data_IF_113367357292
#
_entry.id   IF_113367357292
#
_cell.length_a   1.000
_cell.length_b   1.000
_cell.length_c   1.000
_cell.angle_alpha   90.00
_cell.angle_beta   90.00
_cell.angle_gamma   90.00
#
_symmetry.space_group_name_H-M   'P 1'
#
loop_
_entity.id
_entity.type
_entity.pdbx_description
1 polymer ?
#
# COMPACT_ATOMS: atom_id res chain seq x y z
N UNK A 1 -1.87 15.14 -2.68
CA UNK A 1 -3.01 14.56 -3.00
C UNK A 1 -3.06 12.62 -3.92
N UNK A 2 -3.41 11.93 -2.85
CA UNK A 2 -3.48 10.72 -3.40
C UNK A 2 -4.34 9.90 -4.21
N UNK A 3 -4.35 8.78 -4.17
CA UNK A 3 -5.95 8.08 -4.34
C UNK A 3 -5.88 7.87 -6.31
N UNK A 4 -6.37 6.49 -6.39
CA UNK A 4 -6.79 6.56 -8.02
C UNK A 4 -7.67 7.68 -8.50
N UNK A 5 -8.42 8.16 -7.76
CA UNK A 5 -9.53 9.32 -7.99
C UNK A 5 -8.87 10.36 -7.63
N UNK A 6 -7.62 10.72 -7.34
CA UNK A 6 -7.18 11.78 -7.05
C UNK A 6 -8.00 12.36 -5.86
N UNK A 7 -8.88 11.80 -4.89
CA UNK A 7 -9.77 12.36 -3.85
C UNK A 7 -9.08 12.35 -2.30
N UNK A 8 -8.01 11.72 -2.43
CA UNK A 8 -7.21 11.57 -1.02
C UNK A 8 -7.46 9.95 -0.56
N UNK A 9 -8.89 9.09 -0.84
CA UNK A 9 -9.15 7.73 -0.62
C UNK A 9 -8.37 6.79 -1.62
N UNK A 10 -8.18 5.38 -1.00
CA UNK A 10 -7.97 4.49 -1.97
C UNK A 10 -9.08 3.05 -2.51
N UNK A 11 -9.86 4.29 -2.66
CA UNK A 11 -11.36 3.70 -4.02
C UNK A 11 -10.39 2.78 -4.83
N UNK A 12 -10.83 1.86 -5.05
CA UNK A 12 -10.08 1.18 -5.99
C UNK A 12 -11.42 0.92 -7.14
N UNK A 13 -12.22 1.23 -8.28
CA UNK A 13 -13.15 1.31 -8.41
C UNK A 13 -13.18 0.13 -9.85
N UNK A 14 -14.01 -0.71 -9.98
CA UNK A 14 -13.83 -1.85 -11.02
C UNK A 14 -13.00 -1.84 -12.43
N UNK A 15 -12.78 -0.37 -12.82
CA UNK A 15 -11.77 0.35 -14.29
C UNK A 15 -10.55 0.37 -13.44
N UNK A 16 -10.34 0.59 -11.94
CA UNK A 16 -9.10 0.85 -11.21
C UNK A 16 -8.05 -0.94 -11.56
N UNK A 17 -7.65 -1.13 -12.81
CA UNK A 17 -7.19 -2.40 -13.09
C UNK A 17 -5.50 -2.46 -12.37
N UNK A 18 -5.19 -1.59 -12.00
CA UNK A 18 -3.90 -1.45 -10.58
C UNK A 18 -4.29 -1.97 -9.36
N UNK A 19 -5.66 -2.08 -8.83
CA UNK A 19 -6.32 -2.34 -7.79
C UNK A 19 -5.47 -1.04 -6.43
N UNK A 20 -5.37 0.46 -6.77
CA UNK A 20 -4.92 0.85 -5.60
C UNK A 20 -5.29 1.05 -4.46
N UNK A 21 -5.89 -0.12 -3.90
CA UNK A 21 -6.45 -0.36 -2.66
C UNK A 21 -5.66 -0.71 -1.59
N UNK A 22 -4.42 0.17 -1.16
CA UNK A 22 -3.38 -0.47 -0.38
C UNK A 22 -3.61 1.35 0.22
N UNK A 23 -3.68 1.49 1.39
CA UNK A 23 -3.14 2.85 1.65
C UNK A 23 -1.61 2.54 2.55
N UNK A 24 -0.96 2.62 1.92
CA UNK A 24 0.71 2.81 2.52
C UNK A 24 1.61 4.09 2.90
N UNK A 25 2.54 3.61 3.68
CA UNK A 25 2.97 4.73 3.98
C UNK A 25 4.46 3.92 3.63
N UNK A 26 5.26 4.56 2.29
CA UNK A 26 5.99 4.42 1.79
C UNK A 26 7.73 4.96 2.28
N UNK A 27 8.52 3.84 2.07
CA UNK A 27 10.19 3.84 2.60
C UNK A 27 11.18 4.62 1.33
N UNK A 28 12.15 4.90 1.66
CA UNK A 28 12.93 4.66 0.48
C UNK A 28 13.43 3.77 -0.35
N UNK A 29 13.14 2.20 0.63
CA UNK A 29 14.02 1.10 0.08
C UNK A 29 12.25 0.54 -0.46
N UNK A 30 11.60 0.75 -0.28
CA UNK A 30 10.29 0.49 -0.95
C UNK A 30 10.71 1.38 -2.30
N UNK A 31 10.73 2.47 -2.63
CA UNK A 31 10.53 3.94 -3.59
C UNK A 31 11.76 2.93 -4.58
N UNK A 32 12.41 2.62 -4.14
CA UNK A 32 14.07 1.98 -5.29
C UNK A 32 13.70 0.76 -5.47
N UNK A 33 12.83 -0.17 -4.60
CA UNK A 33 12.90 -1.35 -4.84
C UNK A 33 11.36 -1.22 -5.94
N UNK A 34 10.61 -0.19 -5.82
CA UNK A 34 9.32 -0.27 -6.89
C UNK A 34 9.96 0.42 -8.55
N UNK A 35 11.31 1.31 -8.09
CA UNK A 35 11.50 2.06 -9.08
C UNK A 35 12.55 1.14 -10.37
N UNK A 36 13.37 0.37 -9.34
CA UNK A 36 14.03 -0.92 -10.07
C UNK A 36 12.95 -1.91 -10.69
N UNK A 37 11.91 -2.10 -10.49
CA UNK A 37 10.46 -3.20 -11.30
C UNK A 37 9.92 -2.16 -11.93
N UNK A 38 10.28 -0.97 -12.62
CA UNK A 38 9.45 0.29 -13.64
C UNK A 38 8.61 0.81 -12.97
N UNK A 39 8.32 0.88 -11.71
CA UNK A 39 7.23 1.80 -11.14
C UNK A 39 7.64 2.50 -9.97
N UNK A 40 8.65 4.14 -10.66
CA UNK A 40 9.63 4.99 -10.67
C UNK A 40 8.35 6.03 -9.47
N UNK A 41 7.92 5.91 -8.55
CA UNK A 41 7.09 6.99 -7.60
C UNK A 41 7.68 8.20 -7.13
N UNK A 42 9.20 8.39 -7.35
CA UNK A 42 9.87 9.63 -6.95
C UNK A 42 9.47 10.26 -8.39
N UNK A 43 9.27 10.45 -9.41
CA UNK A 43 8.86 11.17 -10.35
C UNK A 43 7.35 11.59 -10.25
N UNK A 44 6.92 11.02 -8.97
CA UNK A 44 5.16 11.84 -8.73
C UNK A 44 5.50 12.59 -7.20
N UNK A 45 6.73 12.61 -6.94
CA UNK A 45 6.82 13.36 -6.22
C UNK A 45 7.16 12.84 -4.42
N UNK A 46 6.88 11.11 -4.38
CA UNK A 46 7.25 10.47 -3.51
C UNK A 46 8.31 10.74 -2.77
N UNK A 47 8.87 10.54 -1.12
CA UNK A 47 9.73 10.39 -0.08
C UNK A 47 9.33 9.29 1.02
N UNK A 48 10.42 9.19 1.51
CA UNK A 48 10.50 8.05 2.80
C UNK A 48 9.03 8.72 3.72
N UNK A 49 8.31 8.58 4.05
CA UNK A 49 6.95 8.74 5.12
C UNK A 49 5.71 9.08 4.26
N UNK A 50 5.78 9.07 3.27
CA UNK A 50 4.13 9.58 2.31
C UNK A 50 3.23 8.32 2.65
N UNK A 51 2.45 9.24 3.00
CA UNK A 51 1.17 8.28 2.53
C UNK A 51 0.38 7.88 0.77
N UNK A 52 0.63 7.10 0.37
CA UNK A 52 -0.18 6.54 -0.97
C UNK A 52 -0.67 5.49 -1.06
N UNK A 53 -1.97 5.61 -1.61
CA UNK A 53 -2.58 4.73 -2.16
C UNK A 53 -2.01 3.66 -3.72
N UNK A 54 -1.14 2.41 -3.10
CA UNK A 54 -0.26 1.68 -3.85
C UNK A 54 -1.05 0.90 -4.48
N UNK A 55 -1.18 0.42 -6.11
CA UNK A 55 -1.70 -0.67 -6.47
C UNK A 55 -1.16 -2.01 -5.68
N UNK A 56 -2.07 -2.96 -5.24
CA UNK A 56 -1.66 -4.17 -4.72
C UNK A 56 -0.63 -4.98 -4.53
N UNK A 57 -1.36 -5.46 -6.10
CA UNK A 57 0.09 -6.07 -7.03
C UNK A 57 1.66 -5.54 -6.73
N UNK A 58 1.54 -4.31 -6.28
CA UNK A 58 3.20 -3.57 -6.08
C UNK A 58 3.40 -3.80 -4.88
N UNK A 59 2.14 -3.88 -3.67
CA UNK A 59 2.58 -3.68 -2.41
C UNK A 59 3.05 -5.54 -2.13
N UNK A 60 2.51 -6.25 -2.68
CA UNK A 60 2.33 -7.81 -2.70
C UNK A 60 3.87 -8.40 -3.11
N UNK A 61 4.11 -7.56 -4.26
CA UNK A 61 5.49 -7.85 -5.07
C UNK A 61 6.60 -7.52 -3.55
N UNK A 62 6.06 -6.43 -3.02
CA UNK A 62 7.30 -6.16 -1.93
C UNK A 62 7.27 -6.72 -0.64
N UNK A 63 6.24 -7.23 -0.54
CA UNK A 63 5.91 -8.52 0.45
C UNK A 63 6.98 -10.03 0.00
N UNK A 64 6.79 -9.87 -1.08
CA UNK A 64 7.61 -11.27 -1.22
C UNK A 64 8.63 -11.35 -1.96
N UNK A 65 9.29 -10.45 -1.68
CA UNK A 65 10.94 -10.17 -1.98
C UNK A 65 11.31 -9.55 -0.33
N UNK A 66 10.78 -9.15 0.50
CA UNK A 66 11.36 -8.33 1.90
C UNK A 66 11.58 -9.57 2.48
N UNK A 67 12.05 -9.00 3.58
CA UNK A 67 13.01 -10.32 4.83
C UNK A 67 11.98 -10.14 5.74
N UNK A 68 11.07 -9.81 6.00
CA UNK A 68 10.08 -10.05 7.40
C UNK A 68 9.63 -8.49 7.61
N UNK A 69 8.86 -8.67 8.75
CA UNK A 69 8.15 -6.98 9.75
C UNK A 69 8.94 -5.98 9.88
N UNK A 70 10.23 -5.72 9.58
CA UNK A 70 11.09 -5.43 10.14
C UNK A 70 11.83 -4.93 8.86
N UNK A 71 11.75 -5.14 7.88
CA UNK A 71 12.20 -4.65 6.29
C UNK A 71 11.59 -3.53 5.53
N UNK A 72 12.02 -2.56 5.56
CA UNK A 72 11.41 -1.03 5.27
C UNK A 72 11.34 -1.54 3.58
N UNK A 73 11.67 -2.31 3.09
CA UNK A 73 11.27 -2.46 1.50
C UNK A 73 9.74 -2.85 1.20
N UNK A 74 9.11 -3.43 2.31
CA UNK A 74 7.62 -3.48 2.70
C UNK A 74 7.02 -2.47 3.12
N UNK A 75 6.00 -1.76 2.72
CA UNK A 75 5.60 -0.65 3.30
C UNK A 75 4.37 -0.73 4.32
N UNK A 76 4.31 0.09 5.33
CA UNK A 76 3.56 0.08 6.55
C UNK A 76 2.35 0.67 5.89
N UNK A 77 1.46 -0.75 6.46
CA UNK A 77 -0.64 -0.23 5.92
C UNK A 77 -1.13 0.11 7.09
N UNK A 78 -1.92 1.46 6.47
CA UNK A 78 -2.94 2.33 7.33
C UNK A 78 -4.41 1.57 7.19
N UNK A 79 -4.57 0.29 7.92
CA UNK A 79 -5.55 -0.60 7.81
C UNK A 79 -6.96 0.05 7.48
N UNK A 80 -7.13 1.00 8.50
CA UNK A 80 -8.36 1.65 8.56
C UNK A 80 -9.00 2.51 7.40
N UNK A 81 -7.67 3.15 6.44
CA UNK A 81 -7.79 3.46 4.94
C UNK A 81 -7.49 2.89 3.99
N UNK A 82 -7.52 1.44 4.05
CA UNK A 82 -7.28 0.41 2.96
C UNK A 82 -8.51 -0.32 2.74
N UNK A 83 -8.86 -0.14 1.08
CA UNK A 83 -10.14 -0.72 0.80
C UNK A 83 -10.25 -2.49 0.73
N UNK A 84 -11.23 -2.85 1.05
CA UNK A 84 -11.69 -4.13 1.19
C UNK A 84 -11.68 -4.97 0.00
N UNK A 85 -10.93 -4.49 -1.28
CA UNK A 85 -10.67 -4.75 -2.59
C UNK A 85 -9.08 -5.10 -2.08
N UNK A 86 -8.33 -4.90 -1.81
CA UNK A 86 -6.87 -5.25 -1.68
C UNK A 86 -6.80 -6.76 -1.42
N UNK A 87 -7.88 -7.42 -0.19
CA UNK A 87 -8.35 -8.76 0.00
C UNK A 87 -8.65 -9.66 -1.25
N UNK A 88 -8.41 -8.90 -2.63
CA UNK A 88 -8.80 -10.00 -3.49
C UNK A 88 -7.33 -10.30 -4.21
N UNK A 89 -6.39 -9.70 -3.16
CA UNK A 89 -5.02 -10.46 -3.60
C UNK A 89 -4.00 -10.14 -2.79
N UNK A 90 -4.41 -10.02 -1.65
CA UNK A 90 -3.43 -10.49 -0.29
C UNK A 90 -4.19 -10.65 1.11
N UNK A 91 -3.60 -11.46 1.63
CA UNK A 91 -4.13 -11.97 3.32
C UNK A 91 -4.66 -10.74 4.28
N UNK A 92 -5.89 -10.50 4.70
CA UNK A 92 -5.58 -9.53 6.03
C UNK A 92 -4.51 -9.70 7.09
N UNK A 93 -4.40 -11.11 7.18
CA UNK A 93 -3.25 -11.60 8.36
C UNK A 93 -1.99 -10.83 7.77
N UNK A 94 -1.74 -10.73 6.49
CA UNK A 94 -0.44 -9.94 5.59
C UNK A 94 -0.73 -8.55 5.85
N UNK A 95 -1.54 -7.99 5.77
CA UNK A 95 -2.25 -6.51 5.93
C UNK A 95 -2.02 -5.99 7.16
N UNK A 96 -2.55 -6.85 8.09
CA UNK A 96 -2.27 -6.61 9.84
C UNK A 96 -0.68 -6.34 10.27
N UNK A 97 -0.35 -7.60 9.68
CA UNK A 97 1.15 -8.03 10.14
C UNK A 97 2.54 -6.56 9.64
N UNK A 98 1.57 -5.56 8.97
CA UNK A 98 2.49 -4.71 8.47
C UNK A 98 1.62 -3.27 8.82
N UNK A 99 0.52 -3.47 9.97
CA UNK A 99 -0.30 -2.25 10.29
C UNK A 99 0.48 -1.19 11.09
N UNK A 100 -0.16 -0.37 10.78
CA UNK A 100 0.84 1.27 12.11
C UNK A 100 -0.86 1.29 13.01
N UNK A 101 -1.85 1.48 12.39
CA UNK A 101 -3.07 1.41 13.58
C UNK A 101 -3.75 -0.13 13.05
N UNK A 102 -5.02 -0.44 14.21
CA UNK A 102 -5.74 -1.43 15.12
C UNK A 102 -6.67 -1.08 14.23
N UNK A 103 -7.64 -2.59 13.79
CA UNK A 103 -8.99 -2.31 13.09
C UNK A 103 -9.56 -1.61 14.35
N UNK A 104 -10.46 -0.52 13.80
CA UNK A 104 -11.28 0.10 15.04
C UNK A 104 -12.81 -0.92 14.52
N UNK A 105 -12.57 -1.59 16.17
CA UNK A 105 -13.92 -2.31 16.48
C UNK A 105 -15.34 -1.37 15.81
N UNK A 106 -15.71 -2.34 15.07
CA UNK A 106 -17.13 -1.72 14.57
C UNK A 106 -18.21 -1.38 16.16
N UNK A 107 -18.25 -0.57 16.74
CA UNK A 107 -19.49 -0.26 17.12
C UNK A 107 -20.44 -0.57 16.80
N UNK A 108 -21.51 -1.52 17.30
CA UNK A 108 -22.81 -2.07 16.34
C UNK A 108 -23.61 -0.82 16.75
#
# INVERSE_FOLDING_TARGET
MTGFMRDGYCYAPPYDHGNHSVAAIVTDEFLDFTASRGNNLRAAGLTDGCKWCLCVSRWKEALLNGKGQGDRMIPKVVLNATHEKALDVVGLEDLEAFAVDKPTDKVE
#
